data_IF_118027842757
#
_entry.id   IF_118027842757
#
_cell.length_a   1.000
_cell.length_b   1.000
_cell.length_c   1.000
_cell.angle_alpha   90.00
_cell.angle_beta   90.00
_cell.angle_gamma   90.00
#
_symmetry.space_group_name_H-M   'P 1'
#
loop_
_entity.id
_entity.type
_entity.pdbx_description
1 polymer ?
#
# COMPACT_ATOMS: atom_id res chain seq x y z
N UNK A 1 -9.41 33.85 -7.03
CA UNK A 1 -8.96 32.44 -6.22
C UNK A 1 -8.49 31.73 -7.81
N UNK A 2 -7.90 31.18 -7.67
CA UNK A 2 -7.21 30.14 -8.76
C UNK A 2 -7.63 28.74 -8.05
N UNK A 3 -8.83 28.13 -9.05
CA UNK A 3 -9.65 26.77 -8.96
C UNK A 3 -8.23 25.44 -9.27
N UNK A 4 -8.20 25.30 -7.66
CA UNK A 4 -7.58 23.90 -7.70
C UNK A 4 -7.85 22.48 -8.50
N UNK A 5 -7.23 22.18 -9.44
CA UNK A 5 -7.14 21.67 -10.34
C UNK A 5 -8.37 20.68 -10.34
N UNK A 6 -9.66 20.08 -11.06
CA UNK A 6 -10.46 19.01 -10.85
C UNK A 6 -10.17 17.79 -10.36
N UNK A 7 -8.78 17.40 -10.92
CA UNK A 7 -8.17 16.37 -10.42
C UNK A 7 -8.14 16.03 -8.86
N UNK A 8 -7.42 17.23 -7.79
CA UNK A 8 -6.83 17.14 -7.11
C UNK A 8 -8.02 17.26 -6.17
N UNK A 9 -9.21 17.88 -6.13
CA UNK A 9 -10.61 17.99 -5.47
C UNK A 9 -11.36 16.24 -5.69
N UNK A 10 -11.33 15.76 -6.80
CA UNK A 10 -11.42 14.35 -6.63
C UNK A 10 -10.47 13.48 -5.65
N UNK A 11 -9.16 13.74 -5.65
CA UNK A 11 -8.26 12.71 -4.86
C UNK A 11 -8.38 12.84 -3.50
N UNK A 12 -8.97 14.24 -3.13
CA UNK A 12 -8.94 15.04 -1.63
C UNK A 12 -10.28 14.46 -1.31
N UNK A 13 -11.56 14.12 -1.95
CA UNK A 13 -12.97 13.63 -1.74
C UNK A 13 -12.58 12.55 -1.24
N UNK A 14 -12.22 11.67 -2.32
CA UNK A 14 -11.72 10.51 -2.12
C UNK A 14 -10.65 9.49 -1.05
N UNK A 15 -9.66 10.48 -0.67
CA UNK A 15 -8.76 10.49 0.60
C UNK A 15 -9.31 10.89 1.60
N UNK A 16 -10.87 12.04 2.03
CA UNK A 16 -11.25 11.84 2.97
C UNK A 16 -12.29 10.72 3.21
N UNK A 17 -12.71 10.15 1.87
CA UNK A 17 -13.67 8.76 1.78
C UNK A 17 -12.95 7.76 2.96
N UNK A 18 -11.39 7.72 2.53
CA UNK A 18 -10.70 6.64 3.10
C UNK A 18 -10.83 6.78 4.57
N UNK A 19 -10.00 8.00 5.00
CA UNK A 19 -9.54 8.76 6.60
C UNK A 19 -10.91 8.48 7.62
N UNK A 20 -12.11 8.94 6.54
CA UNK A 20 -13.36 8.77 7.40
C UNK A 20 -13.78 7.25 7.55
N UNK A 21 -13.38 6.37 6.42
CA UNK A 21 -13.67 4.83 6.46
C UNK A 21 -14.84 4.58 5.78
N UNK A 22 -15.42 5.28 5.31
CA UNK A 22 -16.51 5.11 4.26
C UNK A 22 -16.52 4.44 2.90
N UNK A 23 -14.58 4.48 2.93
CA UNK A 23 -14.14 3.55 1.95
C UNK A 23 -13.39 2.33 2.83
N UNK A 24 -13.60 1.36 3.30
CA UNK A 24 -12.71 0.48 4.44
C UNK A 24 -11.13 -0.41 3.95
N UNK A 25 -10.31 -0.13 4.38
CA UNK A 25 -9.02 -0.77 3.64
C UNK A 25 -9.23 -2.35 3.16
N UNK A 26 -9.09 -2.31 2.48
CA UNK A 26 -9.29 -3.68 1.37
C UNK A 26 -10.86 -3.21 0.23
N UNK A 27 -11.55 -2.54 0.34
CA UNK A 27 -12.46 -2.14 -0.03
C UNK A 27 -12.35 -1.73 -1.13
N UNK A 28 -13.35 -1.80 -2.57
CA UNK A 28 -12.67 -1.79 -3.61
C UNK A 28 -13.31 0.02 -3.75
N UNK A 29 -12.58 1.07 -4.61
CA UNK A 29 -13.10 2.06 -5.28
C UNK A 29 -14.46 1.83 -6.36
N UNK A 30 -15.21 2.69 -6.18
CA UNK A 30 -16.53 3.00 -7.25
C UNK A 30 -15.53 3.30 -8.88
N UNK A 31 -15.92 2.34 -10.19
CA UNK A 31 -15.67 2.24 -11.24
C UNK A 31 -15.20 3.78 -11.72
N UNK A 32 -14.14 3.08 -12.38
CA UNK A 32 -13.84 4.73 -13.57
C UNK A 32 -15.09 5.71 -13.61
N UNK A 33 -15.88 4.85 -14.14
CA UNK A 33 -17.39 5.11 -15.10
C UNK A 33 -17.92 6.09 -13.88
N UNK A 34 -18.37 5.34 -12.51
CA UNK A 34 -18.94 5.74 -11.53
C UNK A 34 -18.56 6.97 -11.09
N UNK A 35 -17.07 6.93 -10.76
CA UNK A 35 -16.50 8.32 -10.29
C UNK A 35 -16.54 9.60 -11.36
N UNK A 36 -16.20 9.27 -12.68
CA UNK A 36 -16.72 9.88 -13.61
C UNK A 36 -18.24 11.04 -13.84
N UNK A 37 -19.19 10.00 -13.36
CA UNK A 37 -20.83 10.38 -13.09
C UNK A 37 -20.81 11.48 -12.02
N UNK A 38 -19.99 10.65 -10.66
CA UNK A 38 -20.29 11.20 -9.35
C UNK A 38 -19.78 12.70 -9.03
N UNK A 39 -18.73 12.72 -10.20
CA UNK A 39 -17.54 14.12 -10.12
C UNK A 39 -17.91 14.82 -11.34
N UNK A 40 -18.65 14.49 -12.08
CA UNK A 40 -18.80 15.38 -13.68
C UNK A 40 -17.59 15.52 -14.29
N UNK A 41 -16.98 14.34 -14.19
CA UNK A 41 -15.70 14.53 -15.13
C UNK A 41 -15.12 13.69 -15.92
N UNK A 42 -14.44 14.23 -17.04
CA UNK A 42 -13.42 13.02 -17.81
C UNK A 42 -12.84 11.98 -16.83
N UNK A 43 -12.55 11.20 -18.11
CA UNK A 43 -11.84 9.99 -17.95
C UNK A 43 -10.33 10.47 -17.69
N UNK A 44 -9.95 10.97 -18.07
CA UNK A 44 -8.45 11.59 -17.88
C UNK A 44 -8.00 12.31 -16.52
N UNK A 45 -9.17 13.25 -15.95
CA UNK A 45 -9.14 13.59 -14.82
C UNK A 45 -8.88 12.79 -14.01
N UNK A 46 -10.34 11.73 -14.20
CA UNK A 46 -10.86 10.46 -12.97
C UNK A 46 -9.36 10.04 -12.65
N UNK A 47 -8.89 9.33 -13.76
CA UNK A 47 -7.21 8.48 -13.90
C UNK A 47 -6.34 9.29 -13.19
N UNK A 48 -6.05 10.43 -13.41
CA UNK A 48 -5.17 11.33 -12.40
C UNK A 48 -5.06 11.44 -11.46
N UNK A 49 -6.70 11.34 -10.52
CA UNK A 49 -7.20 11.58 -9.36
C UNK A 49 -6.38 10.55 -8.67
N UNK A 50 -6.93 9.25 -9.69
CA UNK A 50 -6.60 7.40 -8.61
C UNK A 50 -5.37 7.69 -8.86
N UNK A 51 -3.95 8.13 -9.88
CA UNK A 51 -2.91 7.93 -10.40
C UNK A 51 -2.50 8.69 -8.80
N UNK A 52 -2.69 9.97 -8.26
CA UNK A 52 -2.25 10.72 -7.17
C UNK A 52 -2.72 9.64 -6.03
N UNK A 53 -3.69 9.58 -6.02
CA UNK A 53 -4.04 8.61 -4.82
C UNK A 53 -3.53 7.15 -4.59
N UNK A 54 -2.71 6.69 -5.83
CA UNK A 54 -1.56 5.59 -5.88
C UNK A 54 -0.28 6.02 -5.56
N UNK A 55 0.16 6.88 -6.08
CA UNK A 55 1.47 7.49 -5.30
C UNK A 55 1.49 7.90 -4.08
N UNK A 56 0.17 7.98 -3.27
CA UNK A 56 0.47 8.56 -2.10
C UNK A 56 0.13 7.12 -1.29
N UNK A 57 0.01 6.21 -1.88
CA UNK A 57 0.06 4.54 -1.29
C UNK A 57 -1.16 4.45 -0.74
N UNK A 58 -2.53 5.30 -0.94
CA UNK A 58 -3.41 5.39 0.01
C UNK A 58 -4.75 3.86 -0.92
N UNK A 59 -4.44 3.40 -2.49
CA UNK A 59 -4.67 2.53 -2.91
C UNK A 59 -3.78 1.99 -3.91
N UNK A 60 -4.66 1.01 -4.23
CA UNK A 60 -3.54 0.04 -5.21
C UNK A 60 -4.76 -0.70 -6.40
N UNK A 61 -4.07 -0.81 -7.66
CA UNK A 61 -5.24 -1.37 -8.84
C UNK A 61 -4.56 -2.72 -9.39
N UNK A 62 -5.94 -3.53 -9.29
CA UNK A 62 -5.47 -4.84 -9.86
C UNK A 62 -5.93 -4.95 -10.95
N UNK A 63 -5.13 -5.35 -11.85
CA UNK A 63 -5.17 -5.29 -13.36
C UNK A 63 -6.83 -6.41 -13.95
N UNK A 64 -7.69 -5.58 -14.33
CA UNK A 64 -9.01 -6.22 -14.57
C UNK A 64 -9.92 -6.38 -13.68
N UNK A 65 -9.63 -6.23 -12.09
CA UNK A 65 -10.67 -6.45 -11.09
C UNK A 65 -10.85 -5.04 -10.32
N UNK A 66 -9.80 -3.84 -10.57
CA UNK A 66 -10.07 -2.52 -10.10
C UNK A 66 -9.66 -1.71 -9.44
N UNK A 67 -9.91 -1.03 -8.49
CA UNK A 67 -8.88 -0.31 -7.79
C UNK A 67 -9.14 -0.40 -6.46
N UNK A 68 -8.60 -0.83 -5.36
CA UNK A 68 -8.71 -0.63 -3.72
C UNK A 68 -8.04 -0.06 -3.01
N UNK A 69 -8.63 0.33 -1.63
CA UNK A 69 -8.22 0.90 -0.58
C UNK A 69 -7.31 -0.08 -0.20
N UNK A 70 -5.55 0.73 -0.14
CA UNK A 70 -4.70 -0.10 0.36
C UNK A 70 -4.98 -0.52 1.76
N UNK A 71 -4.71 -2.10 2.25
CA UNK A 71 -4.95 -2.15 3.59
C UNK A 71 -3.82 -1.62 4.51
N UNK A 72 -3.95 -0.70 5.32
CA UNK A 72 -2.97 -0.32 6.23
C UNK A 72 -2.74 -1.63 6.88
N UNK A 73 -1.60 -2.00 6.70
CA UNK A 73 -1.38 -3.62 7.56
C UNK A 73 -0.61 -3.08 8.59
N UNK A 74 -1.18 -3.46 9.58
CA UNK A 74 -0.11 -3.44 10.84
C UNK A 74 1.47 -4.43 11.16
N UNK A 75 2.17 -3.10 10.64
CA UNK A 75 3.22 -3.70 10.52
C UNK A 75 3.95 -4.08 11.34
N UNK A 76 4.80 -5.15 12.01
CA UNK A 76 5.61 -5.16 13.28
C UNK A 76 6.81 -4.66 13.09
N UNK A 77 7.36 -3.77 14.16
CA UNK A 77 8.71 -2.99 13.81
C UNK A 77 9.69 -4.18 14.37
N UNK A 78 10.78 -4.23 13.71
CA UNK A 78 11.96 -5.12 13.20
C UNK A 78 13.44 -3.42 14.03
N UNK A 79 13.83 -3.96 15.57
CA UNK A 79 14.55 -2.60 15.87
C UNK A 79 15.64 -3.29 15.15
N UNK A 80 16.57 -2.57 14.37
CA UNK A 80 17.51 -2.60 13.54
C UNK A 80 18.74 -2.07 14.91
N UNK A 81 18.97 -1.84 15.91
CA UNK A 81 19.21 -1.62 17.00
C UNK A 81 19.67 -2.90 17.70
N UNK A 82 19.28 -3.93 17.60
CA UNK A 82 19.08 -5.17 18.20
C UNK A 82 19.54 -5.83 17.52
N UNK A 83 20.14 -5.93 16.45
CA UNK A 83 20.78 -6.96 15.27
C UNK A 83 20.54 -6.17 14.06
N UNK A 84 21.75 -7.34 13.13
CA UNK A 84 21.74 -6.68 11.45
C UNK A 84 20.35 -7.27 10.71
N UNK A 85 19.99 -6.09 10.15
CA UNK A 85 19.06 -6.50 8.59
C UNK A 85 19.27 -6.42 7.65
N UNK A 86 18.81 -7.82 6.72
CA UNK A 86 19.27 -7.86 5.17
C UNK A 86 17.99 -7.84 4.81
N UNK A 87 17.97 -7.14 3.32
CA UNK A 87 16.52 -7.45 2.37
C UNK A 87 17.03 -8.42 1.30
N UNK A 88 16.13 -9.19 1.18
CA UNK A 88 16.31 -10.34 -0.38
C UNK A 88 15.57 -10.80 -0.98
N UNK A 89 14.93 -11.61 -1.85
CA UNK A 89 14.10 -12.04 -2.32
C UNK A 89 14.12 -13.51 -1.43
N UNK A 90 12.99 -14.26 -1.21
CA UNK A 90 12.31 -15.30 -0.49
C UNK A 90 13.31 -16.39 -1.37
N UNK A 91 13.34 -17.53 -1.00
CA UNK A 91 13.65 -18.66 -1.56
C UNK A 91 12.08 -19.65 -1.91
N UNK A 92 11.64 -20.34 -2.23
CA UNK A 92 10.59 -21.25 -3.16
C UNK A 92 10.03 -21.69 -1.73
N UNK A 93 10.80 -22.45 -0.84
CA UNK A 93 10.22 -22.79 0.54
C UNK A 93 9.40 -21.58 1.53
N UNK A 94 10.37 -20.63 1.67
CA UNK A 94 9.72 -19.88 2.70
C UNK A 94 9.03 -18.88 2.16
N UNK A 95 8.58 -18.47 0.64
CA UNK A 95 7.28 -18.23 -0.06
C UNK A 95 6.60 -19.29 0.46
N UNK A 96 6.25 -20.51 0.17
CA UNK A 96 5.25 -21.69 0.66
C UNK A 96 5.09 -21.50 2.19
N UNK A 97 6.07 -21.44 3.01
CA UNK A 97 5.98 -21.50 4.54
C UNK A 97 5.55 -19.88 4.86
N UNK A 98 5.60 -18.82 4.61
CA UNK A 98 4.80 -17.61 4.98
C UNK A 98 4.19 -17.44 4.14
N UNK A 99 3.61 -17.94 3.05
CA UNK A 99 2.17 -17.27 2.50
C UNK A 99 2.27 -16.52 1.97
N UNK A 100 3.53 -15.95 1.34
CA UNK A 100 4.14 -14.90 0.64
C UNK A 100 3.30 -15.04 -1.20
N UNK A 101 3.12 -13.53 -1.50
CA UNK A 101 2.37 -13.09 -2.98
C UNK A 101 3.96 -12.61 -3.67
N UNK A 102 3.65 -12.84 -4.58
CA UNK A 102 4.74 -12.37 -5.74
C UNK A 102 5.89 -11.00 -5.53
N UNK A 103 6.59 -10.77 -5.50
CA UNK A 103 7.28 -9.76 -5.32
C UNK A 103 7.34 -8.61 -3.65
N UNK A 104 6.99 -9.88 -2.65
CA UNK A 104 7.25 -9.89 -1.36
C UNK A 104 8.76 -10.43 -1.52
N UNK A 105 10.01 -9.68 -0.64
CA UNK A 105 10.75 -9.33 -0.51
C UNK A 105 10.31 -10.42 1.37
N UNK A 106 11.54 -10.88 1.67
CA UNK A 106 11.85 -10.60 3.02
C UNK A 106 13.18 -10.31 3.45
N UNK A 107 12.73 -10.08 4.95
CA UNK A 107 13.85 -9.47 5.55
C UNK A 107 14.48 -10.47 6.84
N UNK A 108 16.03 -11.15 6.53
CA UNK A 108 16.67 -11.73 7.14
C UNK A 108 17.14 -10.65 8.63
N UNK A 109 16.56 -11.24 9.97
CA UNK A 109 16.70 -10.90 11.19
C UNK A 109 18.14 -11.50 11.69
N UNK A 110 19.22 -10.86 11.45
CA UNK A 110 20.24 -11.86 12.97
C UNK A 110 20.52 -11.18 13.73
N UNK A 111 20.71 -11.73 15.20
CA UNK A 111 20.89 -11.65 16.38
C UNK A 111 21.63 -12.29 16.89
N UNK A 112 22.93 -11.82 17.70
CA UNK A 112 23.86 -12.50 18.55
C UNK A 112 23.80 -13.47 19.19
N UNK A 113 23.62 -14.61 18.94
CA UNK A 113 23.43 -15.85 20.16
C UNK A 113 22.06 -17.17 19.22
N UNK A 114 21.46 -16.17 18.32
CA UNK A 114 19.76 -16.59 18.15
C UNK A 114 19.82 -17.04 16.45
N UNK A 115 18.97 -17.85 16.30
CA UNK A 115 19.20 -18.24 14.63
C UNK A 115 18.18 -16.73 13.69
N UNK A 116 18.34 -17.09 12.75
CA UNK A 116 18.02 -15.81 11.80
C UNK A 116 16.73 -15.90 11.44
N UNK A 117 15.98 -14.94 11.85
CA UNK A 117 14.91 -14.68 11.48
C UNK A 117 14.46 -14.38 10.11
N UNK A 118 13.36 -15.15 9.43
CA UNK A 118 13.28 -14.79 8.13
C UNK A 118 11.64 -14.05 8.04
N UNK A 119 11.68 -12.50 7.90
CA UNK A 119 10.30 -12.14 7.84
C UNK A 119 9.45 -11.40 7.15
N UNK A 120 8.32 -11.28 6.51
CA UNK A 120 7.78 -10.57 5.40
C UNK A 120 8.05 -9.49 5.11
N UNK A 121 8.58 -8.94 4.08
CA UNK A 121 8.40 -7.06 3.69
C UNK A 121 7.49 -6.45 4.04
N UNK A 122 5.93 -7.06 3.41
CA UNK A 122 4.75 -6.71 3.40
C UNK A 122 4.04 -6.64 4.74
N UNK A 123 4.67 -7.39 5.78
CA UNK A 123 4.29 -7.22 6.86
C UNK A 123 4.68 -6.73 8.38
N UNK A 124 6.52 -6.64 7.96
CA UNK A 124 7.63 -6.23 8.39
C UNK A 124 7.78 -5.15 8.23
N UNK A 125 8.60 -3.92 9.21
CA UNK A 125 9.35 -2.85 8.85
C UNK A 125 10.62 -2.90 9.36
N UNK A 126 11.83 -2.23 9.29
CA UNK A 126 13.08 -1.57 9.77
C UNK A 126 12.98 -0.62 10.83
N UNK A 127 12.81 -0.38 12.00
CA UNK A 127 12.96 0.87 12.74
C UNK A 127 14.40 0.91 12.67
N UNK A 128 15.13 2.28 12.36
CA UNK A 128 15.99 2.73 12.25
C UNK A 128 16.00 3.54 13.69
N UNK A 129 16.73 3.66 14.88
CA UNK A 129 16.11 4.51 15.69
C UNK A 129 17.51 5.46 15.32
N UNK A 130 17.11 6.95 15.47
CA UNK A 130 17.80 8.02 15.15
C UNK A 130 19.35 7.93 16.24
#
# INVERSE_FOLDING_TARGET
>A
MAGVARYYQIAADLRERIRSRRLAPGERLPYEPDLMHEHDAGRATVRRALALLRSEGLVATRHGFGTYVRQQRDLTPVPASAGAVLARMPTVEEREHLGLTDGVPVLVWSRTGEDDQVLPADRFYVEIAP
#
